data_IF_017341721472
#
_entry.id   IF_017341721472
#
_cell.length_a   1.000
_cell.length_b   1.000
_cell.length_c   1.000
_cell.angle_alpha   90.00
_cell.angle_beta   90.00
_cell.angle_gamma   90.00
#
_symmetry.space_group_name_H-M   'P 1'
#
loop_
_entity.id
_entity.type
_entity.pdbx_description
1 polymer ?
#
# COMPACT_ATOMS: atom_id res chain seq x y z
N UNK A 1 -1.48 -18.04 0.19
CA UNK A 1 -1.77 -16.67 0.01
C UNK A 1 -1.24 -16.08 -0.77
N UNK A 2 -1.12 -15.97 -2.05
CA UNK A 2 0.04 -14.92 -2.88
C UNK A 2 -0.09 -13.66 -2.61
N UNK A 3 1.07 -13.39 -2.40
CA UNK A 3 0.88 -11.73 -2.13
C UNK A 3 1.82 -11.27 -3.43
N UNK A 4 1.34 -10.35 -4.31
CA UNK A 4 1.41 -9.55 -5.45
C UNK A 4 1.71 -8.49 -5.20
N UNK A 5 2.95 -7.56 -4.90
CA UNK A 5 2.92 -6.29 -4.99
C UNK A 5 2.71 -5.38 -3.53
N UNK A 6 4.27 -4.93 -3.22
CA UNK A 6 4.76 -3.96 -1.97
C UNK A 6 4.86 -2.82 -3.17
N UNK A 7 4.29 -2.00 -2.56
CA UNK A 7 4.61 -0.16 -2.96
C UNK A 7 5.29 0.13 -1.85
N UNK A 8 6.35 0.90 -1.80
CA UNK A 8 6.98 1.79 -0.69
C UNK A 8 6.92 3.11 -1.11
N UNK A 9 6.34 3.52 -0.24
CA UNK A 9 6.08 5.13 -0.34
C UNK A 9 8.09 6.15 0.10
N UNK A 10 8.80 6.22 -0.30
CA UNK A 10 10.09 7.00 -0.28
C UNK A 10 10.05 8.26 0.00
N UNK A 11 9.85 8.93 1.59
CA UNK A 11 9.77 10.20 1.41
C UNK A 11 9.95 11.49 0.39
N UNK A 12 8.52 11.62 0.33
CA UNK A 12 8.43 12.77 -0.73
C UNK A 12 8.72 13.92 -0.15
N UNK A 13 9.87 14.95 -1.04
CA UNK A 13 10.66 16.01 -1.02
C UNK A 13 9.72 17.14 -1.41
N UNK A 14 8.81 17.32 -0.28
CA UNK A 14 7.80 18.72 -0.76
C UNK A 14 8.61 20.33 -0.53
N UNK A 15 8.98 20.75 -1.58
CA UNK A 15 9.67 22.06 -1.55
C UNK A 15 8.77 23.01 -0.95
N UNK A 16 8.91 23.39 0.13
CA UNK A 16 7.90 24.48 0.33
C UNK A 16 8.77 25.86 0.59
N UNK A 17 8.27 26.68 -0.70
CA UNK A 17 8.78 28.06 -0.42
C UNK A 17 8.17 29.00 0.77
N UNK A 18 9.19 29.15 1.68
CA UNK A 18 9.36 29.88 2.78
C UNK A 18 8.52 31.42 2.57
N UNK A 19 7.71 31.39 3.03
CA UNK A 19 7.26 33.15 3.23
C UNK A 19 7.62 33.69 4.55
N UNK A 20 8.19 34.76 4.07
CA UNK A 20 8.50 35.84 5.17
C UNK A 20 7.62 35.67 6.40
N UNK A 21 9.04 35.55 7.73
CA UNK A 21 8.17 35.43 9.09
C UNK A 21 7.26 36.93 9.02
N UNK A 22 5.94 36.56 9.20
CA UNK A 22 5.19 37.41 9.89
C UNK A 22 5.31 37.30 11.30
N UNK A 23 5.51 38.03 12.28
CA UNK A 23 5.92 38.22 13.30
C UNK A 23 4.19 38.36 14.02
N UNK A 24 3.74 37.76 14.17
CA UNK A 24 2.05 37.64 15.08
C UNK A 24 2.50 38.02 16.28
N UNK A 25 1.63 39.45 16.53
CA UNK A 25 2.30 40.40 18.05
C UNK A 25 1.54 39.54 19.09
N UNK A 26 1.88 39.22 20.23
CA UNK A 26 1.75 38.74 20.89
C UNK A 26 0.33 38.53 21.98
N UNK A 27 -0.33 39.98 21.59
CA UNK A 27 -1.04 40.12 22.26
C UNK A 27 -2.83 39.67 21.02
N UNK A 28 -2.54 39.04 20.16
CA UNK A 28 -3.66 38.22 19.49
C UNK A 28 -3.57 36.70 19.82
N UNK A 29 -2.51 36.10 20.53
CA UNK A 29 -2.50 34.89 20.90
C UNK A 29 -3.20 34.90 22.37
N UNK A 30 -3.41 35.91 23.22
CA UNK A 30 -4.34 35.74 24.48
C UNK A 30 -5.82 35.48 24.44
N UNK A 31 -6.69 35.67 23.08
CA UNK A 31 -7.64 35.67 23.06
C UNK A 31 -8.00 34.25 22.67
N UNK A 32 -7.44 33.54 22.08
CA UNK A 32 -7.32 31.73 21.47
C UNK A 32 -7.14 30.96 22.49
N UNK A 33 -8.65 30.49 22.86
CA UNK A 33 -9.42 29.43 23.88
C UNK A 33 -9.22 28.26 23.35
N UNK A 34 -7.86 28.07 22.38
CA UNK A 34 -6.80 26.37 22.37
C UNK A 34 -6.41 26.93 21.03
N UNK A 35 -5.31 27.09 20.74
CA UNK A 35 -4.32 27.00 19.51
C UNK A 35 -3.72 25.39 20.01
N UNK A 36 -4.23 24.33 19.43
CA UNK A 36 -3.48 23.30 19.24
C UNK A 36 -2.54 23.38 17.97
N UNK A 37 -1.33 23.69 18.98
CA UNK A 37 0.02 23.22 18.39
C UNK A 37 0.01 22.16 18.00
N UNK A 38 0.17 21.56 16.94
CA UNK A 38 0.14 20.28 16.21
C UNK A 38 2.29 20.14 15.53
N UNK A 39 2.85 19.40 16.44
CA UNK A 39 3.92 19.24 16.28
C UNK A 39 4.28 18.05 15.00
N UNK A 40 4.67 18.30 13.97
CA UNK A 40 4.40 17.16 12.81
C UNK A 40 5.25 16.24 13.27
N UNK A 41 6.78 16.27 13.88
CA UNK A 41 7.72 14.99 13.93
C UNK A 41 6.84 14.10 14.95
N UNK A 42 5.89 14.80 15.96
CA UNK A 42 5.34 14.12 16.97
C UNK A 42 4.46 13.39 16.25
N UNK A 43 3.66 13.94 15.50
CA UNK A 43 2.53 13.46 15.00
C UNK A 43 2.39 12.82 13.50
N UNK A 44 3.61 12.46 12.95
CA UNK A 44 3.92 12.21 11.69
C UNK A 44 3.53 10.47 11.70
N UNK A 45 3.71 9.47 12.44
CA UNK A 45 3.44 8.29 12.56
C UNK A 45 1.53 8.35 12.44
N UNK A 46 0.79 8.81 13.50
CA UNK A 46 -0.53 9.08 13.23
C UNK A 46 -1.29 9.45 11.40
N UNK A 47 -0.30 10.81 11.14
CA UNK A 47 -0.76 11.13 9.82
C UNK A 47 -0.50 10.22 9.02
N UNK A 48 0.39 9.43 8.67
CA UNK A 48 0.85 8.12 8.06
C UNK A 48 0.08 7.25 7.73
N UNK A 49 -0.40 6.71 9.02
CA UNK A 49 -1.82 5.97 9.25
C UNK A 49 -2.92 6.40 8.59
N UNK A 50 -3.27 7.94 8.88
CA UNK A 50 -4.43 8.20 8.12
C UNK A 50 -4.59 8.47 6.38
N UNK A 51 -3.34 8.95 6.07
CA UNK A 51 -2.68 8.91 4.53
C UNK A 51 -2.96 7.43 4.33
N UNK A 52 -2.51 6.36 4.90
CA UNK A 52 -2.38 4.77 4.30
C UNK A 52 -4.10 4.88 4.21
N UNK A 53 -4.97 4.63 4.79
CA UNK A 53 -6.23 4.36 5.31
C UNK A 53 -7.04 5.17 4.08
N UNK A 54 -6.87 5.97 3.84
CA UNK A 54 -7.33 6.85 2.61
C UNK A 54 -6.90 6.12 1.13
N UNK A 55 -5.30 5.80 0.74
CA UNK A 55 -4.77 5.16 0.12
C UNK A 55 -5.99 3.38 -0.05
N UNK A 56 -6.17 2.68 1.06
CA UNK A 56 -6.54 1.62 1.22
C UNK A 56 -7.59 1.50 0.96
N UNK A 57 -8.72 3.01 1.31
CA UNK A 57 -9.74 3.12 1.03
C UNK A 57 -10.02 3.76 -1.07
N UNK A 58 -9.40 3.99 -1.41
CA UNK A 58 -8.96 4.02 -2.87
C UNK A 58 -8.96 2.63 -3.30
N UNK A 59 -7.98 1.57 -3.73
CA UNK A 59 -7.82 0.28 -3.88
C UNK A 59 -8.64 -0.29 -2.85
N UNK A 60 -10.07 0.21 -2.28
CA UNK A 60 -10.89 -0.55 -2.27
C UNK A 60 -11.82 -0.59 -2.93
N UNK A 61 -12.21 0.65 -3.63
CA UNK A 61 -13.71 0.73 -4.71
C UNK A 61 -12.95 1.32 -5.69
N UNK A 62 -12.06 0.59 -6.30
CA UNK A 62 -11.76 0.92 -7.52
C UNK A 62 -12.35 -0.75 -8.23
N UNK A 63 -12.58 -0.47 -9.72
CA UNK A 63 -13.54 -1.24 -10.17
C UNK A 63 -12.64 -2.72 -10.09
N UNK A 64 -13.59 -3.49 -9.92
CA UNK A 64 -13.23 -5.09 -10.35
C UNK A 64 -14.21 -6.13 -11.20
N UNK A 65 -13.29 -6.65 -11.78
CA UNK A 65 -14.20 -7.82 -12.57
C UNK A 65 -15.57 -8.57 -11.94
N UNK A 66 -16.48 -8.29 -13.02
CA UNK A 66 -18.02 -8.46 -11.92
C UNK A 66 -18.83 -8.21 -11.22
N UNK A 67 -17.63 -6.85 -10.40
CA UNK A 67 -18.04 -6.23 -9.10
C UNK A 67 -17.62 -7.09 -7.73
N UNK A 68 -16.85 -8.52 -8.52
CA UNK A 68 -16.74 -9.55 -7.04
C UNK A 68 -15.59 -8.85 -6.61
N UNK A 69 -15.65 -8.41 -5.09
CA UNK A 69 -14.25 -7.85 -4.43
C UNK A 69 -13.98 -9.42 -3.73
N UNK A 70 -12.81 -9.44 -4.05
CA UNK A 70 -11.64 -10.57 -3.46
C UNK A 70 -10.22 -9.79 -2.79
N UNK A 71 -9.73 -8.82 -3.44
CA UNK A 71 -8.50 -8.38 -2.81
C UNK A 71 -8.47 -8.48 -1.35
N UNK A 72 -7.22 -8.50 -1.01
CA UNK A 72 -7.22 -7.79 0.30
C UNK A 72 -5.92 -7.13 0.48
N UNK A 73 -6.06 -6.20 1.41
CA UNK A 73 -5.33 -4.29 2.15
C UNK A 73 -5.15 -4.75 2.63
N UNK A 74 -4.22 -4.91 3.11
CA UNK A 74 -3.77 -4.53 4.68
C UNK A 74 -2.47 -3.52 4.73
N UNK A 75 -2.15 -2.58 5.66
CA UNK A 75 -1.27 -1.76 6.71
C UNK A 75 -0.13 -2.41 7.04
N UNK A 76 1.26 -2.42 7.36
CA UNK A 76 1.64 -2.80 8.29
C UNK A 76 2.69 -1.94 8.89
N UNK A 77 3.23 -1.29 9.47
CA UNK A 77 4.12 -0.66 10.10
C UNK A 77 4.88 -0.75 11.07
N UNK A 78 6.58 0.06 11.68
CA UNK A 78 7.02 -0.20 12.27
C UNK A 78 7.98 -1.88 12.55
N UNK A 79 7.29 -2.93 13.07
CA UNK A 79 8.04 -3.97 13.92
C UNK A 79 7.92 -4.50 12.79
N UNK A 80 6.62 -5.06 11.75
CA UNK A 80 5.45 -5.96 11.23
C UNK A 80 6.37 -5.75 10.00
N UNK A 81 7.14 -4.50 9.58
CA UNK A 81 7.97 -3.95 8.55
C UNK A 81 9.51 -4.95 8.48
N UNK A 82 9.79 -4.93 9.94
CA UNK A 82 11.24 -5.68 10.14
C UNK A 82 10.85 -7.11 9.72
N UNK A 83 9.99 -8.03 10.42
CA UNK A 83 9.35 -8.94 9.97
C UNK A 83 9.15 -9.57 8.69
N UNK A 84 8.96 -8.55 8.31
CA UNK A 84 8.32 -8.95 6.49
C UNK A 84 9.79 -8.81 6.09
N UNK A 85 10.54 -7.74 6.01
CA UNK A 85 12.22 -7.62 5.98
C UNK A 85 12.63 -8.90 5.41
N UNK A 86 12.45 -9.65 7.14
CA UNK A 86 13.24 -10.85 7.59
C UNK A 86 12.80 -12.04 7.14
N UNK A 87 11.53 -12.07 6.25
CA UNK A 87 11.27 -13.22 5.83
C UNK A 87 11.43 -13.24 3.94
N UNK A 88 11.51 -11.94 3.93
CA UNK A 88 12.17 -11.64 1.89
C UNK A 88 13.23 -11.82 2.05
N UNK A 89 14.25 -11.77 3.06
CA UNK A 89 15.34 -12.33 2.85
C UNK A 89 15.86 -13.57 2.87
N UNK A 90 14.76 -14.75 4.02
CA UNK A 90 14.79 -15.92 3.55
C UNK A 90 14.37 -16.05 2.27
N UNK A 91 12.76 -15.70 1.94
CA UNK A 91 12.76 -16.08 0.75
C UNK A 91 13.41 -15.82 -0.69
N UNK A 92 14.26 -15.20 -0.55
CA UNK A 92 15.34 -14.79 -0.92
C UNK A 92 16.21 -16.05 -1.59
N UNK A 93 17.11 -16.22 -0.14
CA UNK A 93 17.70 -17.33 -0.49
C UNK A 93 17.14 -18.53 -0.92
N UNK A 94 16.23 -18.87 -0.21
CA UNK A 94 15.20 -20.28 -0.86
C UNK A 94 15.11 -20.59 -1.98
N UNK A 95 14.92 -19.23 -3.05
CA UNK A 95 14.32 -19.34 -3.82
C UNK A 95 15.16 -18.61 -5.41
N UNK A 96 16.04 -18.03 -4.48
CA UNK A 96 17.62 -17.06 -5.51
C UNK A 96 16.68 -15.88 -5.81
N UNK A 97 15.64 -15.08 -5.51
CA UNK A 97 15.04 -14.23 -6.23
C UNK A 97 15.36 -13.07 -5.69
N UNK A 98 17.05 -12.17 -6.10
CA UNK A 98 17.71 -11.24 -5.73
C UNK A 98 17.21 -9.80 -6.02
N UNK A 99 16.14 -9.62 -6.15
CA UNK A 99 15.22 -8.47 -5.92
C UNK A 99 14.86 -8.58 -4.58
N UNK A 100 14.07 -9.47 -3.91
CA UNK A 100 13.61 -9.85 -2.62
C UNK A 100 14.44 -9.19 -1.40
N UNK A 101 15.74 -9.53 -1.68
CA UNK A 101 16.79 -9.40 -0.92
C UNK A 101 17.12 -7.97 -0.60
N UNK A 102 17.37 -6.73 -1.83
CA UNK A 102 17.05 -5.44 -2.40
C UNK A 102 15.90 -4.76 -1.42
N UNK A 103 15.01 -5.30 -2.31
CA UNK A 103 13.65 -4.80 -1.63
C UNK A 103 13.32 -5.08 0.10
N UNK A 104 14.15 -6.39 0.55
CA UNK A 104 13.57 -6.24 2.15
C UNK A 104 14.46 -5.23 2.63
N UNK A 105 15.70 -4.66 2.42
CA UNK A 105 16.21 -3.92 3.08
C UNK A 105 15.53 -2.14 2.46
N UNK A 106 14.83 -2.15 1.46
CA UNK A 106 14.71 -0.65 0.95
C UNK A 106 13.19 -0.50 1.93
N UNK A 107 12.70 -1.53 2.49
CA UNK A 107 11.07 -1.46 2.67
C UNK A 107 11.67 -1.02 4.64
N UNK A 108 12.82 -1.05 4.89
CA UNK A 108 12.94 -0.63 6.18
C UNK A 108 12.72 0.89 6.68
N UNK A 109 12.88 1.50 5.24
CA UNK A 109 13.29 3.19 5.69
C UNK A 109 11.43 3.44 5.15
N UNK A 110 10.86 3.08 5.24
CA UNK A 110 9.36 3.52 4.99
C UNK A 110 8.98 3.09 6.25
N UNK A 111 7.80 4.42 6.52
CA UNK A 111 6.80 4.54 8.25
C UNK A 111 5.71 3.83 7.93
N UNK A 112 5.42 3.43 6.80
CA UNK A 112 4.22 2.62 6.59
C UNK A 112 4.07 1.61 5.10
N UNK A 113 3.61 0.47 5.23
CA UNK A 113 3.70 -0.52 3.96
C UNK A 113 1.98 -0.58 3.76
N UNK A 114 2.13 -0.65 2.45
CA UNK A 114 0.38 -1.39 2.11
C UNK A 114 0.62 -2.71 1.29
N UNK A 115 0.06 -3.17 1.44
CA UNK A 115 0.28 -4.64 1.08
C UNK A 115 -0.81 -4.88 0.19
N UNK A 116 -1.37 -5.31 -1.02
CA UNK A 116 -2.39 -5.42 -1.97
C UNK A 116 -2.43 -7.02 -2.19
N UNK A 117 -3.60 -8.06 -1.97
CA UNK A 117 -2.99 -8.65 -2.63
C UNK A 117 -4.62 -9.45 -3.41
N UNK A 118 -4.79 -10.85 -3.67
CA UNK A 118 -6.11 -11.32 -4.13
C UNK A 118 -5.68 -12.70 -3.57
N UNK A 119 -7.81 -13.51 -3.02
CA UNK A 119 -7.95 -14.76 -2.72
C UNK A 119 -7.17 -15.47 -4.01
N UNK A 120 -7.32 -16.57 -3.99
CA UNK A 120 -7.09 -17.68 -5.21
C UNK A 120 -8.46 -17.90 -5.00
N UNK A 121 -9.23 -17.36 -6.11
CA UNK A 121 -10.84 -17.65 -6.50
C UNK A 121 -10.84 -17.55 -8.12
N UNK A 122 -11.56 -18.76 -8.40
CA UNK A 122 -11.72 -18.33 -9.91
C UNK A 122 -12.83 -17.48 -10.26
N UNK A 123 -12.96 -16.38 -11.16
CA UNK A 123 -13.85 -15.70 -11.09
C UNK A 123 -15.16 -16.03 -12.21
N UNK A 124 -15.04 -17.40 -12.88
CA UNK A 124 -16.03 -17.94 -13.50
C UNK A 124 -16.25 -16.62 -14.38
N UNK A 125 -15.61 -16.53 -14.83
CA UNK A 125 -16.19 -15.81 -16.46
C UNK A 125 -15.73 -16.22 -18.10
N UNK A 126 -15.14 -17.59 -17.50
CA UNK A 126 -14.44 -18.68 -19.11
C UNK A 126 -14.15 -17.34 -20.09
N UNK A 127 -13.33 -16.52 -19.48
CA UNK A 127 -12.41 -15.57 -20.53
C UNK A 127 -11.32 -15.90 -21.32
N UNK A 128 -10.87 -17.47 -20.94
CA UNK A 128 -10.03 -17.38 -21.72
C UNK A 128 -8.20 -16.77 -21.67
N UNK A 129 -8.51 -15.73 -20.54
CA UNK A 129 -6.99 -15.02 -20.78
C UNK A 129 -5.94 -16.00 -19.79
N UNK A 130 -6.15 -16.51 -19.15
CA UNK A 130 -5.55 -17.43 -17.90
C UNK A 130 -4.69 -19.15 -18.97
N UNK A 131 -5.19 -18.80 -20.35
CA UNK A 131 -4.67 -19.86 -20.95
C UNK A 131 -5.52 -20.85 -20.99
N UNK A 132 -6.61 -21.34 -20.28
CA UNK A 132 -7.82 -22.17 -20.24
C UNK A 132 -8.79 -21.78 -21.45
N UNK A 133 -9.52 -22.79 -21.56
CA UNK A 133 -11.25 -22.29 -22.57
C UNK A 133 -12.27 -22.15 -21.46
N UNK A 134 -11.77 -22.79 -19.99
CA UNK A 134 -13.11 -22.73 -19.17
C UNK A 134 -12.84 -22.23 -17.64
N UNK A 135 -13.25 -21.64 -16.48
CA UNK A 135 -12.64 -21.37 -15.38
C UNK A 135 -12.33 -22.69 -14.77
N UNK A 136 -13.77 -24.04 -15.48
CA UNK A 136 -13.47 -24.93 -14.60
C UNK A 136 -12.13 -25.85 -14.85
N UNK A 137 -11.57 -26.07 -15.98
CA UNK A 137 -10.68 -26.69 -16.63
C UNK A 137 -9.28 -25.87 -15.66
N UNK A 138 -9.26 -24.42 -15.03
CA UNK A 138 -8.09 -24.14 -14.67
C UNK A 138 -7.91 -25.03 -13.66
N UNK A 139 -6.41 -24.93 -13.57
CA UNK A 139 -6.09 -25.96 -11.94
C UNK A 139 -5.94 -24.75 -10.99
N UNK A 140 -5.81 -25.40 -9.88
CA UNK A 140 -5.82 -24.59 -8.99
C UNK A 140 -5.09 -23.76 -8.17
N UNK A 141 -3.67 -24.12 -9.01
CA UNK A 141 -2.46 -23.79 -9.01
C UNK A 141 -1.95 -22.19 -9.59
N UNK A 142 -3.13 -21.96 -10.55
CA UNK A 142 -2.91 -21.09 -11.37
C UNK A 142 -3.46 -19.93 -11.01
N UNK A 143 -2.71 -18.80 -11.87
CA UNK A 143 -3.46 -17.73 -11.43
C UNK A 143 -4.55 -17.18 -12.43
N UNK A 144 -5.78 -16.36 -11.77
CA UNK A 144 -7.04 -16.08 -12.70
C UNK A 144 -6.45 -14.47 -13.16
N UNK A 145 -6.10 -14.42 -14.33
CA UNK A 145 -5.72 -13.28 -14.86
C UNK A 145 -6.39 -11.98 -14.43
N UNK A 146 -7.57 -11.91 -14.26
CA UNK A 146 -8.73 -10.95 -14.41
C UNK A 146 -8.31 -10.56 -12.58
N UNK A 147 -8.51 -11.80 -11.68
CA UNK A 147 -7.72 -11.28 -10.04
C UNK A 147 -6.32 -10.36 -10.44
N UNK A 148 -5.81 -10.81 -11.07
CA UNK A 148 -4.06 -9.81 -11.11
C UNK A 148 -4.34 -8.56 -11.96
N UNK A 149 -5.42 -8.55 -12.61
CA UNK A 149 -5.74 -7.37 -13.57
C UNK A 149 -6.28 -6.05 -12.49
N UNK A 150 -7.56 -7.13 -11.28
CA UNK A 150 -8.20 -6.26 -10.43
C UNK A 150 -7.31 -5.66 -9.45
N UNK A 151 -6.44 -6.68 -9.26
CA UNK A 151 -4.94 -6.06 -8.30
C UNK A 151 -4.44 -4.71 -9.11
N UNK A 152 -4.01 -4.97 -10.09
CA UNK A 152 -3.31 -3.68 -10.77
C UNK A 152 -4.26 -2.55 -11.13
N UNK A 153 -5.59 -2.86 -11.23
CA UNK A 153 -6.45 -1.34 -11.00
C UNK A 153 -6.52 -0.73 -9.78
N UNK A 154 -6.28 -1.67 -8.59
CA UNK A 154 -6.57 -1.19 -7.14
C UNK A 154 -5.56 -0.48 -6.92
N UNK A 155 -4.23 -1.13 -7.63
CA UNK A 155 -2.84 -0.29 -7.15
C UNK A 155 -2.92 1.21 -7.91
N UNK A 156 -3.55 1.10 -9.19
CA UNK A 156 -3.43 2.39 -9.80
C UNK A 156 -4.53 3.70 -9.06
N UNK A 157 -5.33 2.48 -8.56
CA UNK A 157 -6.41 3.89 -7.61
C UNK A 157 -5.36 4.29 -6.75
N UNK A 158 -4.98 3.47 -5.78
CA UNK A 158 -4.26 3.96 -4.51
C UNK A 158 -2.74 4.98 -4.91
N UNK A 159 -2.50 5.01 -6.02
CA UNK A 159 -1.38 5.85 -6.52
C UNK A 159 -1.99 7.21 -7.31
N UNK A 160 -3.43 7.02 -7.55
CA UNK A 160 -3.89 8.55 -7.97
C UNK A 160 -4.47 9.56 -6.32
#
# INVERSE_FOLDING_TARGET
MRISFCFVFKKAKIKITFYKRVSLPLSILKNYKSIMIIDERISRQSYMLDAAKQIMTAARTAPKGKGIDILEIITITEREIEILSQEMKKLSEETGLKFLMRDSENILSADALILIGTKEQKQALNCGYCGFPTCAEKPQNTPCAINSIDVGIAIGSACS
#
